data_IF_531991052979
#
_entry.id   IF_531991052979
#
_cell.length_a   1.000
_cell.length_b   1.000
_cell.length_c   1.000
_cell.angle_alpha   90.00
_cell.angle_beta   90.00
_cell.angle_gamma   90.00
#
_symmetry.space_group_name_H-M   'P 1'
#
loop_
_entity.id
_entity.type
_entity.pdbx_description
1 polymer ?
#
# COMPACT_ATOMS: atom_id res chain seq x y z
N UNK A 1 25.93 -6.32 24.53
CA UNK A 1 24.69 -6.77 24.04
C UNK A 1 24.76 -7.99 23.29
N UNK A 2 24.11 -9.24 23.57
CA UNK A 2 24.23 -9.97 22.50
C UNK A 2 23.10 -9.90 21.04
N UNK A 3 23.76 -10.58 19.89
CA UNK A 3 23.14 -9.92 18.90
C UNK A 3 21.82 -10.31 19.01
N UNK A 4 21.40 -11.39 19.53
CA UNK A 4 19.46 -11.39 19.77
C UNK A 4 19.09 -10.54 20.62
N UNK A 5 20.01 -10.29 21.34
CA UNK A 5 19.35 -8.69 22.28
C UNK A 5 19.57 -7.42 21.69
N UNK A 6 20.08 -7.46 20.67
CA UNK A 6 20.27 -5.95 19.47
C UNK A 6 18.62 -6.38 18.44
N UNK A 7 18.49 -7.36 18.37
CA UNK A 7 17.26 -7.42 17.58
C UNK A 7 16.09 -7.43 18.49
N UNK A 8 16.21 -7.65 19.04
CA UNK A 8 15.15 -7.51 20.23
C UNK A 8 14.64 -6.07 20.90
N UNK A 9 16.02 -5.00 20.93
CA UNK A 9 16.32 -3.87 21.32
C UNK A 9 15.66 -3.37 19.73
N UNK A 10 16.00 -2.96 18.68
CA UNK A 10 16.12 -2.71 17.50
C UNK A 10 13.66 -3.16 17.83
N UNK A 11 13.26 -4.35 17.57
CA UNK A 11 11.72 -4.45 17.22
C UNK A 11 11.12 -3.42 18.06
N UNK A 12 11.71 -3.37 19.92
CA UNK A 12 11.02 -3.31 20.99
C UNK A 12 11.07 -1.38 20.28
N UNK A 13 12.45 -0.71 19.63
CA UNK A 13 11.87 0.58 19.24
C UNK A 13 11.13 0.61 18.54
N UNK A 14 11.05 0.04 17.63
CA UNK A 14 10.24 -0.32 16.42
C UNK A 14 8.50 0.26 17.03
N UNK A 15 8.17 -0.92 18.52
CA UNK A 15 6.76 -1.07 18.41
C UNK A 15 6.87 0.22 19.69
N UNK A 16 7.47 0.89 20.54
CA UNK A 16 7.38 2.32 20.58
C UNK A 16 6.89 3.43 19.65
N UNK A 17 7.67 3.47 18.65
CA UNK A 17 7.35 4.06 17.63
C UNK A 17 5.50 4.39 17.04
N UNK A 18 5.69 2.82 16.86
CA UNK A 18 4.29 2.52 16.53
C UNK A 18 3.19 2.90 17.61
N UNK A 19 3.27 2.81 19.08
CA UNK A 19 2.14 3.32 20.12
C UNK A 19 2.74 4.88 20.38
N UNK A 20 3.75 5.58 20.16
CA UNK A 20 4.03 6.96 19.53
C UNK A 20 3.03 7.18 18.49
N UNK A 21 3.01 7.02 17.67
CA UNK A 21 1.84 7.63 16.30
C UNK A 21 0.74 6.83 16.96
N UNK A 22 -0.26 6.18 17.12
CA UNK A 22 -0.91 6.06 17.77
C UNK A 22 -1.40 6.81 18.53
N UNK A 23 -0.71 6.86 19.89
CA UNK A 23 -1.43 8.27 20.68
C UNK A 23 -1.29 9.53 19.89
N UNK A 24 -1.09 10.18 19.19
CA UNK A 24 -1.31 11.12 18.27
C UNK A 24 -2.42 11.74 18.00
N UNK A 25 -2.68 12.99 18.87
CA UNK A 25 -3.89 13.60 18.84
C UNK A 25 -3.99 14.68 17.65
N UNK A 26 -5.31 15.03 17.34
CA UNK A 26 -4.87 16.45 16.59
C UNK A 26 -6.09 16.89 15.97
N UNK A 27 -6.42 17.39 15.09
CA UNK A 27 -7.29 17.85 14.22
C UNK A 27 -7.48 17.46 12.71
N UNK A 28 -8.01 18.15 11.57
CA UNK A 28 -8.57 17.88 10.57
C UNK A 28 -7.41 16.88 9.36
N UNK A 29 -6.18 16.69 9.98
CA UNK A 29 -5.11 16.11 9.37
C UNK A 29 -4.39 14.84 9.80
N UNK A 30 -4.96 14.42 10.88
CA UNK A 30 -4.40 13.75 11.90
C UNK A 30 -4.28 12.01 11.36
N UNK A 31 -5.43 11.94 10.53
CA UNK A 31 -4.93 10.58 9.82
C UNK A 31 -3.79 10.41 8.80
N UNK A 32 -3.92 11.72 8.25
CA UNK A 32 -2.90 11.99 7.64
C UNK A 32 -1.59 11.87 7.98
N UNK A 33 -1.35 12.49 8.74
CA UNK A 33 0.07 12.18 9.94
C UNK A 33 0.62 10.86 9.89
N UNK A 34 -0.74 10.19 10.86
CA UNK A 34 -0.24 8.57 10.86
C UNK A 34 0.07 8.00 9.78
N UNK A 35 -0.43 8.04 8.74
CA UNK A 35 -0.42 7.05 7.84
C UNK A 35 0.81 7.52 7.06
N UNK A 36 1.69 8.40 7.07
CA UNK A 36 3.17 9.09 6.53
C UNK A 36 3.88 8.38 7.49
N UNK A 37 3.74 8.79 8.82
CA UNK A 37 4.33 7.91 9.85
C UNK A 37 4.91 6.19 9.97
N UNK A 38 3.59 6.03 9.87
CA UNK A 38 3.38 4.70 9.60
C UNK A 38 4.04 3.78 8.39
N UNK A 39 3.76 4.91 6.98
CA UNK A 39 4.90 4.44 5.63
C UNK A 39 6.03 4.58 6.67
N UNK A 40 6.70 5.43 6.68
CA UNK A 40 7.99 5.51 7.41
C UNK A 40 8.74 4.64 8.17
N UNK A 41 7.58 4.05 9.11
CA UNK A 41 8.49 3.20 9.70
C UNK A 41 8.30 1.93 9.09
N UNK A 42 7.38 1.24 8.18
CA UNK A 42 7.63 0.47 7.27
C UNK A 42 8.61 0.44 6.36
N UNK A 43 9.11 1.75 5.79
CA UNK A 43 10.47 1.85 5.62
C UNK A 43 11.88 1.42 6.20
N UNK A 44 11.40 1.82 7.28
CA UNK A 44 12.66 1.65 8.69
C UNK A 44 13.00 0.33 8.46
N UNK A 45 11.86 -0.35 9.22
CA UNK A 45 11.97 -1.92 9.17
C UNK A 45 12.39 -2.56 7.53
N UNK A 46 12.29 -2.25 6.76
CA UNK A 46 12.82 -2.58 5.50
C UNK A 46 14.34 -1.91 5.18
N UNK A 47 14.66 -0.97 5.78
CA UNK A 47 15.70 -0.60 5.39
C UNK A 47 16.89 -1.26 6.73
N UNK A 48 16.27 -1.80 8.13
CA UNK A 48 16.87 -2.99 8.94
C UNK A 48 17.10 -3.93 8.09
N UNK A 49 16.26 -4.53 7.98
CA UNK A 49 16.17 -6.08 7.16
C UNK A 49 16.64 -6.47 5.92
N UNK A 50 16.77 -5.45 4.87
CA UNK A 50 17.39 -5.45 3.49
C UNK A 50 18.65 -5.11 3.08
N UNK A 51 18.74 -3.86 3.97
CA UNK A 51 20.04 -3.08 3.76
C UNK A 51 19.95 -2.31 2.23
N UNK A 52 20.46 -2.19 1.44
CA UNK A 52 21.12 -1.61 0.05
C UNK A 52 20.75 -3.18 -0.50
N UNK A 53 20.41 -4.10 -0.44
CA UNK A 53 20.02 -5.52 -1.29
C UNK A 53 19.42 -4.88 -2.46
N UNK A 54 18.18 -4.70 -2.03
CA UNK A 54 17.05 -4.07 -2.88
C UNK A 54 17.37 -2.21 -3.74
N UNK A 55 17.67 -2.42 -4.67
CA UNK A 55 17.70 -1.19 -5.80
C UNK A 55 16.45 -0.38 -5.80
N UNK A 56 16.42 1.00 -5.40
CA UNK A 56 15.36 2.04 -5.65
C UNK A 56 14.36 1.82 -4.23
N UNK A 57 14.09 2.73 -3.85
CA UNK A 57 13.36 3.07 -2.73
C UNK A 57 11.80 2.41 -2.62
N UNK A 58 11.21 2.74 -4.07
CA UNK A 58 10.44 2.14 -4.38
C UNK A 58 9.73 0.37 -4.68
N UNK A 59 11.18 -0.05 -5.03
CA UNK A 59 10.87 -1.88 -5.08
C UNK A 59 11.33 -2.01 -3.85
N UNK A 60 12.04 -1.55 -2.97
CA UNK A 60 12.21 -2.21 -1.43
C UNK A 60 11.20 -2.06 -0.76
N UNK A 61 10.60 -0.91 -1.00
CA UNK A 61 9.13 -0.85 -0.68
C UNK A 61 8.27 -2.01 -0.96
N UNK A 62 7.72 -1.76 -2.18
CA UNK A 62 7.06 -3.07 -2.56
C UNK A 62 7.63 -4.60 -2.16
N UNK A 63 8.31 -4.94 -2.22
CA UNK A 63 8.80 -5.83 -1.75
C UNK A 63 8.87 -6.00 -0.37
N UNK A 64 9.17 -5.50 0.42
CA UNK A 64 9.11 -5.15 1.82
C UNK A 64 7.47 -5.83 1.80
N UNK A 65 6.82 -4.98 1.45
CA UNK A 65 4.85 -5.08 1.95
C UNK A 65 4.74 -6.25 1.57
N UNK A 66 4.64 -7.24 0.25
CA UNK A 66 4.26 -8.46 -0.25
C UNK A 66 5.33 -9.12 0.63
N UNK A 67 6.44 -9.13 1.24
CA UNK A 67 7.00 -10.19 1.56
C UNK A 67 7.01 -10.42 3.06
N UNK A 68 7.28 -9.69 3.78
CA UNK A 68 6.85 -9.24 5.48
C UNK A 68 5.67 -8.37 6.07
N UNK A 69 4.42 -8.22 5.40
CA UNK A 69 3.50 -7.81 6.06
C UNK A 69 2.28 -8.39 5.67
N UNK A 70 2.50 -9.79 5.15
CA UNK A 70 1.16 -10.62 5.45
C UNK A 70 0.40 -9.99 4.88
N UNK A 71 -0.16 -9.61 3.80
CA UNK A 71 -1.35 -8.32 3.04
C UNK A 71 -1.29 -9.46 1.66
N UNK A 72 -2.60 -10.36 1.65
CA UNK A 72 -2.76 -11.17 0.81
C UNK A 72 -3.33 -10.48 -0.60
N UNK A 73 -3.83 -9.24 -0.88
CA UNK A 73 -4.41 -8.44 -2.21
C UNK A 73 -3.21 -7.57 -2.26
N UNK A 74 -1.99 -7.42 -1.90
CA UNK A 74 -0.73 -6.57 -2.23
C UNK A 74 -0.64 -6.71 -3.83
N UNK A 75 -0.70 -7.97 -4.16
CA UNK A 75 -0.08 -8.30 -5.91
C UNK A 75 -1.18 -8.11 -6.99
N UNK A 76 -2.74 -8.10 -5.96
CA UNK A 76 -3.98 -7.89 -6.70
C UNK A 76 -4.10 -6.59 -7.65
N UNK A 77 -4.58 -6.71 -8.51
CA UNK A 77 -4.61 -5.45 -9.65
C UNK A 77 -6.22 -4.46 -9.16
N UNK A 78 -6.04 -3.20 -8.83
CA UNK A 78 -7.42 -2.30 -9.02
C UNK A 78 -8.29 -2.47 -10.05
N UNK A 79 -9.24 -2.73 -10.25
CA UNK A 79 -10.70 -2.82 -11.37
C UNK A 79 -10.50 -1.65 -11.89
N UNK A 80 -10.89 -0.38 -10.30
CA UNK A 80 -11.17 1.05 -10.50
C UNK A 80 -9.90 1.31 -11.41
N UNK A 81 -8.73 0.98 -10.50
CA UNK A 81 -7.68 2.16 -11.06
C UNK A 81 -7.31 1.55 -12.75
N UNK A 82 -7.38 0.49 -12.92
CA UNK A 82 -7.27 0.36 -14.54
C UNK A 82 -8.48 1.03 -15.21
N UNK A 83 -10.27 1.12 -14.89
CA UNK A 83 -10.68 1.14 -15.33
C UNK A 83 -10.66 2.99 -15.58
N UNK A 84 -9.86 3.67 -14.30
CA UNK A 84 -9.82 5.06 -14.90
C UNK A 84 -8.99 4.97 -15.60
N UNK A 85 -7.77 4.40 -15.66
CA UNK A 85 -6.50 4.38 -16.75
C UNK A 85 -7.07 4.04 -18.61
N UNK A 86 -7.81 3.07 -18.48
CA UNK A 86 -8.17 2.98 -19.69
C UNK A 86 -9.13 3.38 -20.20
N UNK A 87 -9.87 4.45 -19.82
CA UNK A 87 -11.16 5.53 -19.77
C UNK A 87 -10.43 7.10 -19.86
N UNK A 88 -9.58 7.37 -19.09
CA UNK A 88 -9.34 8.62 -19.20
C UNK A 88 -7.46 8.68 -19.87
N UNK A 89 -7.22 8.11 -20.43
CA UNK A 89 -5.76 8.11 -20.70
C UNK A 89 -5.36 8.11 -22.37
N UNK A 90 -6.78 7.25 -22.79
CA UNK A 90 -6.80 7.62 -24.77
C UNK A 90 -7.82 8.03 -24.91
N UNK A 91 -7.71 8.42 -26.53
CA UNK A 91 -8.62 9.00 -27.11
C UNK A 91 -9.77 7.82 -27.31
N UNK A 92 -10.36 8.90 -28.01
CA UNK A 92 -11.83 7.76 -28.15
C UNK A 92 -11.87 6.55 -29.51
N UNK A 93 -10.45 6.80 -30.44
CA UNK A 93 -10.18 5.96 -31.27
C UNK A 93 -9.45 5.25 -30.93
N UNK A 94 -8.52 5.02 -29.52
CA UNK A 94 -8.07 3.97 -29.42
C UNK A 94 -8.27 3.56 -28.02
N UNK A 95 -9.65 3.93 -27.69
CA UNK A 95 -10.37 3.14 -26.84
C UNK A 95 -11.16 1.85 -27.38
N UNK A 96 -11.46 2.50 -28.71
CA UNK A 96 -11.77 0.78 -29.94
C UNK A 96 -11.01 -0.01 -29.35
N UNK A 97 -9.76 0.05 -29.33
CA UNK A 97 -8.63 -1.11 -29.39
C UNK A 97 -8.89 -1.77 -27.88
N UNK A 98 -9.26 -0.97 -27.25
CA UNK A 98 -9.15 -1.32 -25.72
C UNK A 98 -10.78 -1.73 -25.09
N UNK A 99 -12.08 -1.84 -25.98
CA UNK A 99 -13.41 -2.21 -26.01
C UNK A 99 -13.56 -3.43 -25.06
N UNK A 100 -12.91 -4.53 -25.48
CA UNK A 100 -13.23 -5.55 -24.63
C UNK A 100 -12.42 -5.54 -23.14
N UNK A 101 -11.80 -5.17 -23.47
CA UNK A 101 -11.08 -5.03 -21.82
C UNK A 101 -11.41 -3.95 -20.60
N UNK A 102 -12.08 -2.66 -21.23
CA UNK A 102 -13.38 -2.02 -20.87
C UNK A 102 -14.64 -2.65 -20.09
N UNK A 103 -15.28 -3.37 -21.60
CA UNK A 103 -16.29 -4.50 -21.05
C UNK A 103 -15.90 -5.10 -20.01
N UNK A 104 -14.71 -6.14 -19.75
CA UNK A 104 -14.78 -6.84 -19.05
C UNK A 104 -14.57 -6.32 -17.50
N UNK A 105 -13.25 -5.16 -17.41
CA UNK A 105 -13.41 -4.04 -16.02
C UNK A 105 -14.73 -3.51 -15.66
N UNK A 106 -15.65 -3.07 -16.95
CA UNK A 106 -16.86 -2.12 -16.19
C UNK A 106 -17.89 -3.52 -15.69
N UNK A 107 -17.67 -4.87 -16.43
CA UNK A 107 -18.46 -5.98 -16.06
C UNK A 107 -18.19 -6.42 -14.05
N UNK A 108 -16.82 -6.56 -13.95
CA UNK A 108 -16.64 -7.12 -12.74
C UNK A 108 -16.99 -5.67 -11.67
N UNK A 109 -16.40 -4.53 -11.75
CA UNK A 109 -16.97 -3.46 -11.09
C UNK A 109 -18.28 -2.69 -10.88
N UNK A 110 -19.01 -3.50 -11.75
CA UNK A 110 -20.52 -3.59 -11.52
C UNK A 110 -21.26 -4.79 -10.43
N UNK A 111 -20.36 -5.88 -10.02
CA UNK A 111 -20.25 -7.01 -9.20
C UNK A 111 -20.15 -6.44 -7.57
N UNK A 112 -19.80 -5.30 -7.84
CA UNK A 112 -19.09 -4.62 -6.04
C UNK A 112 -20.40 -4.64 -5.57
N UNK A 113 -20.29 -4.39 -4.14
CA UNK A 113 -21.54 -4.36 -3.58
C UNK A 113 -21.71 -2.84 -3.15
N UNK A 114 -22.77 -1.83 -3.52
CA UNK A 114 -23.28 -0.70 -3.89
C UNK A 114 -23.08 -0.01 -2.27
N UNK A 115 -23.38 -1.24 -0.96
CA UNK A 115 -23.78 -0.52 -0.02
C UNK A 115 -22.79 -0.84 1.08
N UNK A 116 -21.89 -1.22 1.35
CA UNK A 116 -20.86 -1.61 1.82
C UNK A 116 -19.58 -1.07 1.19
N UNK A 117 -18.42 -1.61 2.40
CA UNK A 117 -17.08 -1.20 1.76
C UNK A 117 -16.81 -2.39 0.92
N UNK A 118 -15.77 -1.95 -0.41
CA UNK A 118 -15.62 -3.38 -1.36
C UNK A 118 -14.19 -4.04 -1.07
N UNK A 119 -13.30 -4.78 -0.10
CA UNK A 119 -12.65 -5.61 -0.06
C UNK A 119 -11.91 -5.76 -1.07
N UNK A 120 -10.26 -5.22 -0.85
CA UNK A 120 -9.62 -5.57 -2.64
C UNK A 120 -9.35 -6.88 -2.75
N UNK A 121 -9.83 -8.17 -2.04
CA UNK A 121 -10.04 -9.27 -2.46
C UNK A 121 -10.93 -9.97 -3.63
N UNK A 122 -12.12 -8.99 -3.94
CA UNK A 122 -12.72 -8.65 -5.14
C UNK A 122 -12.15 -8.22 -6.01
N UNK A 123 -10.49 -7.58 -6.20
CA UNK A 123 -9.89 -7.59 -7.59
C UNK A 123 -9.36 -8.75 -7.80
N UNK A 124 -8.89 -9.07 -9.09
CA UNK A 124 -8.47 -10.26 -9.87
C UNK A 124 -6.87 -10.61 -9.35
N UNK A 125 -6.44 -11.36 -9.49
CA UNK A 125 -5.02 -11.72 -9.39
C UNK A 125 -4.17 -11.13 -10.79
N UNK A 126 -2.89 -10.38 -10.44
CA UNK A 126 -2.06 -10.17 -11.80
C UNK A 126 -2.03 -11.12 -13.18
N UNK A 127 -2.34 -12.29 -12.63
CA UNK A 127 -1.93 -13.38 -13.94
C UNK A 127 -3.61 -13.47 -14.77
N UNK A 128 -4.34 -13.28 -13.98
CA UNK A 128 -5.63 -13.14 -14.36
C UNK A 128 -6.29 -12.14 -15.37
N UNK A 129 -5.35 -11.16 -15.15
CA UNK A 129 -5.68 -9.77 -16.02
C UNK A 129 -4.79 -9.87 -17.13
N UNK A 130 -3.42 -10.43 -17.01
CA UNK A 130 -2.54 -10.64 -17.98
C UNK A 130 -2.93 -11.22 -19.22
N UNK A 131 -3.88 -12.06 -18.55
CA UNK A 131 -5.00 -12.86 -19.67
C UNK A 131 -5.56 -11.79 -20.81
N UNK A 132 -6.59 -11.16 -20.46
CA UNK A 132 -7.27 -10.19 -20.67
C UNK A 132 -7.06 -8.87 -20.97
N UNK A 133 -5.78 -8.25 -20.84
CA UNK A 133 -5.19 -7.08 -20.88
C UNK A 133 -3.34 -7.35 -21.33
N UNK A 134 -3.44 -7.96 -22.52
CA UNK A 134 -1.97 -8.57 -22.63
C UNK A 134 -1.44 -7.15 -23.24
N UNK A 135 -1.83 -6.39 -24.28
CA UNK A 135 -1.49 -4.99 -24.88
C UNK A 135 -0.95 -3.87 -23.44
N UNK A 136 -1.60 -4.31 -22.30
CA UNK A 136 -0.96 -3.61 -21.28
C UNK A 136 -0.08 -4.26 -20.47
N UNK A 137 0.18 -5.25 -20.07
CA UNK A 137 0.89 -6.52 -19.43
C UNK A 137 1.98 -5.70 -18.85
N UNK A 138 2.89 -4.95 -19.02
CA UNK A 138 3.98 -4.10 -18.64
C UNK A 138 3.45 -2.75 -17.47
N UNK A 139 2.41 -2.68 -17.99
CA UNK A 139 1.89 -1.75 -17.03
C UNK A 139 0.95 -2.32 -15.86
N UNK A 140 0.34 -3.17 -15.79
CA UNK A 140 -0.71 -3.58 -14.58
C UNK A 140 0.11 -3.53 -13.56
N UNK A 141 1.57 -3.60 -13.36
CA UNK A 141 2.19 -3.45 -11.99
C UNK A 141 1.94 -2.23 -11.49
N UNK A 142 1.53 -1.26 -12.27
CA UNK A 142 1.33 -0.22 -11.65
C UNK A 142 -0.13 0.56 -11.34
N UNK A 143 -0.86 -0.89 -11.23
CA UNK A 143 -2.21 -0.97 -10.51
C UNK A 143 -2.37 -1.77 -9.48
N UNK A 144 -1.28 -2.50 -9.20
CA UNK A 144 -1.28 -3.16 -7.82
C UNK A 144 -1.70 -2.59 -6.73
N UNK A 145 -2.07 -2.85 -5.82
CA UNK A 145 -2.23 -2.60 -4.32
C UNK A 145 -1.17 -1.54 -3.24
N UNK A 146 -0.70 -2.60 -4.07
CA UNK A 146 1.34 -2.55 -3.17
C UNK A 146 1.42 -1.17 -3.68
N UNK A 147 1.46 -1.25 -5.43
CA UNK A 147 2.06 0.09 -6.13
C UNK A 147 1.02 1.56 -5.60
N UNK A 148 -0.46 1.13 -5.80
CA UNK A 148 -1.03 2.24 -5.13
C UNK A 148 -0.86 2.68 -3.75
N UNK A 149 -0.58 1.50 -2.59
CA UNK A 149 0.09 2.37 -1.40
C UNK A 149 1.49 3.06 -1.73
N UNK A 150 2.53 2.48 -2.37
CA UNK A 150 3.41 3.48 -2.86
C UNK A 150 3.41 4.78 -3.34
N UNK A 151 1.98 4.70 -4.10
CA UNK A 151 1.52 6.06 -4.51
C UNK A 151 0.71 6.73 -3.34
N UNK A 152 0.12 6.51 -2.96
CA UNK A 152 -0.64 7.11 -1.74
C UNK A 152 0.77 7.76 -0.29
N UNK A 153 2.07 6.92 -0.35
CA UNK A 153 3.13 7.33 0.52
C UNK A 153 3.72 8.38 -0.29
N UNK A 154 4.25 8.68 -1.62
CA UNK A 154 4.65 9.61 -1.98
C UNK A 154 3.87 11.05 -2.09
N UNK A 155 3.03 10.29 -2.21
CA UNK A 155 1.05 12.15 -2.06
C UNK A 155 1.80 12.32 -0.68
N UNK A 156 1.46 11.78 -0.22
CA UNK A 156 1.85 12.32 1.63
C UNK A 156 2.84 12.94 1.51
N UNK A 157 4.10 12.24 1.41
CA UNK A 157 5.65 13.05 1.64
C UNK A 157 5.68 14.15 0.96
N UNK A 158 5.18 14.20 -0.34
CA UNK A 158 5.98 14.47 -1.74
C UNK A 158 4.86 16.32 -1.77
N UNK A 159 3.46 15.84 -1.48
CA UNK A 159 2.42 16.77 -1.87
C UNK A 159 1.54 17.01 -0.46
N UNK A 160 1.59 16.93 0.46
CA UNK A 160 0.73 16.16 1.73
C UNK A 160 -0.42 16.08 1.62
N UNK A 161 -0.68 15.30 1.02
CA UNK A 161 -2.00 15.22 0.11
C UNK A 161 -2.55 13.61 0.28
N UNK A 162 -4.29 13.52 1.29
CA UNK A 162 -4.04 12.10 1.35
C UNK A 162 -5.11 11.97 0.25
N UNK A 163 -4.56 11.10 -1.19
CA UNK A 163 -5.28 10.36 -2.24
C UNK A 163 -6.43 9.48 -2.26
N UNK A 164 -6.56 9.40 -0.21
CA UNK A 164 -8.07 8.73 0.04
C UNK A 164 -9.06 9.65 0.86
N UNK A 165 -9.97 9.57 0.70
CA UNK A 165 -10.83 10.34 1.40
C UNK A 165 -11.15 10.03 2.38
N UNK A 166 -11.57 11.27 3.36
CA UNK A 166 -12.28 10.99 4.73
C UNK A 166 -12.99 9.58 4.88
N UNK A 167 -13.00 8.66 5.24
CA UNK A 167 -13.59 7.55 5.05
C UNK A 167 -14.37 7.70 6.27
N UNK A 168 -15.70 7.22 6.19
CA UNK A 168 -16.66 6.77 7.14
C UNK A 168 -16.39 5.48 7.63
N UNK A 169 -15.61 4.77 7.33
CA UNK A 169 -15.10 3.35 7.80
C UNK A 169 -13.71 3.30 7.98
N UNK A 170 -13.17 4.37 9.01
CA UNK A 170 -11.97 4.74 9.72
C UNK A 170 -11.57 3.32 9.91
N UNK A 171 -12.63 2.79 11.27
CA UNK A 171 -12.70 1.57 12.18
C UNK A 171 -12.20 0.35 11.60
N UNK A 172 -12.46 0.07 9.70
CA UNK A 172 -12.12 -0.84 9.70
C UNK A 172 -10.89 -1.43 9.69
N UNK A 173 -10.33 -3.07 9.75
CA UNK A 173 -9.06 -3.27 10.04
C UNK A 173 -8.35 -3.54 8.74
N UNK A 174 -9.06 -3.18 7.70
CA UNK A 174 -8.73 -3.72 6.41
C UNK A 174 -8.99 -2.37 4.96
N UNK A 175 -8.50 -2.67 4.33
CA UNK A 175 -8.06 -1.43 2.96
C UNK A 175 -9.09 -2.30 2.35
N UNK A 176 -9.87 -0.63 1.59
CA UNK A 176 -11.39 -1.27 0.72
C UNK A 176 -11.74 -0.08 -0.21
N UNK A 177 -12.92 -0.06 -1.05
CA UNK A 177 -13.20 0.74 -1.64
C UNK A 177 -14.63 1.39 -1.22
N UNK A 178 -14.81 2.56 -1.45
CA UNK A 178 -15.88 3.65 -0.72
C UNK A 178 -16.67 4.17 -2.15
N UNK A 179 -17.69 3.92 -2.30
CA UNK A 179 -18.19 4.49 -3.41
C UNK A 179 -18.52 6.47 -3.24
N UNK A 180 -18.07 7.17 -3.82
CA UNK A 180 -17.76 8.36 -3.89
C UNK A 180 -18.75 9.04 -4.63
N UNK A 181 -19.24 9.76 -4.19
CA UNK A 181 -20.29 11.19 -5.18
C UNK A 181 -19.45 11.99 -5.41
N UNK A 182 -19.15 12.43 -6.68
CA UNK A 182 -18.64 13.82 -6.88
C UNK A 182 -19.37 14.51 -7.34
N UNK A 183 -19.23 15.81 -7.65
CA UNK A 183 -20.20 17.31 -7.49
C UNK A 183 -21.10 16.94 -8.51
N UNK A 184 -20.94 16.73 -10.00
CA UNK A 184 -21.54 16.23 -10.67
C UNK A 184 -22.83 15.41 -10.64
N UNK A 185 -22.85 14.70 -9.80
CA UNK A 185 -23.51 13.54 -9.09
C UNK A 185 -23.23 12.05 -9.50
N UNK A 186 -21.79 12.00 -10.21
CA UNK A 186 -21.24 10.63 -10.77
C UNK A 186 -20.68 9.62 -9.86
N UNK A 187 -20.67 8.77 -9.77
CA UNK A 187 -20.18 7.97 -8.90
C UNK A 187 -19.01 7.38 -9.30
N UNK A 188 -17.82 7.29 -8.44
CA UNK A 188 -16.90 6.41 -8.72
C UNK A 188 -16.43 5.86 -7.16
N UNK A 189 -15.75 4.48 -7.46
CA UNK A 189 -15.15 3.81 -6.39
C UNK A 189 -13.78 4.68 -5.76
N UNK A 190 -13.32 5.00 -5.03
CA UNK A 190 -12.33 5.49 -4.39
C UNK A 190 -11.12 4.86 -3.21
N UNK A 191 -10.03 4.66 -3.37
CA UNK A 191 -9.32 3.56 -2.02
C UNK A 191 -9.28 4.24 -1.02
N UNK A 192 -9.75 3.56 0.15
CA UNK A 192 -9.58 3.97 1.54
C UNK A 192 -8.39 3.01 2.46
N UNK A 193 -7.59 3.21 3.15
CA UNK A 193 -6.70 2.92 3.66
C UNK A 193 -6.96 3.22 5.66
N UNK A 194 -7.33 2.84 5.70
CA UNK A 194 -8.00 3.05 7.25
C UNK A 194 -6.17 2.99 8.46
N UNK A 195 -6.32 3.64 9.11
CA UNK A 195 -5.26 3.62 10.33
C UNK A 195 -4.90 2.06 10.69
N UNK A 196 -5.86 1.53 10.76
CA UNK A 196 -5.85 0.06 11.20
C UNK A 196 -5.01 -0.62 10.20
N UNK A 197 -5.26 -1.03 9.22
CA UNK A 197 -4.87 -1.69 8.49
C UNK A 197 -3.06 -1.39 8.37
N UNK A 198 -2.81 -0.32 9.02
CA UNK A 198 -0.96 0.07 8.27
C UNK A 198 -0.68 -0.32 9.93
N UNK A 199 -1.40 -0.47 11.25
CA UNK A 199 -1.08 -1.12 12.50
C UNK A 199 -0.86 -2.47 12.11
N UNK A 200 -1.67 -3.40 11.30
CA UNK A 200 -1.77 -4.53 10.97
C UNK A 200 -0.73 -4.74 9.82
N UNK A 201 -0.18 -3.71 8.97
CA UNK A 201 1.07 -4.08 8.48
C UNK A 201 2.66 -3.92 9.36
N UNK A 202 2.56 -3.42 10.04
CA UNK A 202 3.60 -2.87 11.15
C UNK A 202 3.53 -4.44 11.76
N UNK A 203 2.61 -4.58 12.30
CA UNK A 203 2.30 -5.92 13.36
C UNK A 203 3.18 -7.26 12.63
N UNK A 204 2.70 -7.30 11.46
CA UNK A 204 3.70 -8.51 10.73
C UNK A 204 4.21 -8.45 10.58
N UNK A 205 4.95 -6.84 9.91
CA UNK A 205 6.47 -6.74 9.62
C UNK A 205 7.15 -7.16 10.73
N UNK A 206 7.05 -6.57 11.81
CA UNK A 206 7.94 -6.36 13.15
C UNK A 206 8.19 -8.30 13.75
N UNK A 207 6.76 -9.31 13.23
CA UNK A 207 7.15 -10.36 13.69
C UNK A 207 7.93 -11.05 12.93
N UNK A 208 8.04 -10.93 11.19
CA UNK A 208 8.48 -11.56 10.19
C UNK A 208 9.71 -11.06 9.96
N UNK A 209 10.49 -9.76 10.23
CA UNK A 209 11.67 -9.33 10.52
C UNK A 209 12.47 -9.65 11.11
N UNK A 210 11.76 -9.80 12.41
CA UNK A 210 12.11 -10.78 14.00
C UNK A 210 12.96 -11.70 13.19
N UNK A 211 12.01 -12.45 12.90
CA UNK A 211 12.33 -14.10 12.14
C UNK A 211 13.58 -14.22 11.17
N UNK A 212 13.19 -13.51 10.17
CA UNK A 212 14.21 -13.26 9.10
C UNK A 212 15.44 -12.88 9.79
N UNK A 213 15.49 -11.62 10.55
CA UNK A 213 17.21 -11.13 10.69
C UNK A 213 17.84 -12.36 11.96
N UNK A 214 16.65 -12.94 12.43
CA UNK A 214 17.87 -14.31 12.94
C UNK A 214 17.86 -15.28 12.47
N UNK A 215 17.07 -15.84 11.33
CA UNK A 215 17.39 -16.68 10.60
C UNK A 215 18.57 -16.33 9.40
N UNK A 216 18.80 -15.47 9.44
CA UNK A 216 19.64 -14.96 8.24
C UNK A 216 21.10 -14.56 8.68
N UNK A 217 20.85 -14.50 10.27
CA UNK A 217 21.71 -13.65 11.17
C UNK A 217 22.20 -12.49 10.27
N UNK A 218 21.34 -11.60 10.37
CA UNK A 218 21.11 -10.41 9.94
C UNK A 218 20.93 -9.25 11.45
N UNK A 219 21.86 -8.15 11.60
CA UNK A 219 21.67 -7.24 12.65
C UNK A 219 20.82 -6.47 12.16
N UNK A 220 20.07 -5.81 12.33
CA UNK A 220 19.31 -4.41 11.56
C UNK A 220 20.51 -3.13 11.63
N UNK A 221 20.70 -3.10 13.02
CA UNK A 221 21.75 -1.72 13.18
C UNK A 221 22.93 -1.36 12.13
N UNK A 222 23.41 -2.87 11.66
CA UNK A 222 24.26 -2.84 10.55
C UNK A 222 23.92 -1.64 9.29
N UNK A 223 22.67 -1.81 9.06
CA UNK A 223 22.29 -0.83 8.07
C UNK A 223 22.19 0.19 7.76
N UNK A 224 22.28 0.75 9.08
CA UNK A 224 21.73 2.41 9.08
C UNK A 224 23.48 2.91 9.29
N UNK A 225 23.72 4.43 9.44
CA UNK A 225 24.60 5.41 9.51
C UNK A 225 24.29 5.70 10.60
N UNK A 226 25.53 5.30 11.98
CA UNK A 226 25.07 6.31 13.22
C UNK A 226 26.18 7.57 13.21
N UNK A 227 26.76 7.62 11.86
CA UNK A 227 27.86 8.81 12.41
C UNK A 227 27.31 9.63 12.17
N UNK A 228 28.22 10.95 12.55
CA UNK A 228 27.36 12.60 13.07
C UNK A 228 27.38 13.49 11.57
N UNK A 229 28.17 12.61 10.52
CA UNK A 229 28.43 13.36 9.45
C UNK A 229 27.23 13.02 8.24
N UNK A 230 26.60 14.44 7.95
CA UNK A 230 25.06 14.20 6.91
C UNK A 230 25.76 14.16 5.66
#
# INVERSE_FOLDING_TARGET
MSFEDEIEQYIYNIQRMQKSINELNGGDFLDNHKKILFLSLLETLAKGALGDSIKGNGNKFRFFVEEFCNWEDAKRVSLQQLYLFLKEKYTTEEKIKFKKQLAFVKSNLLKYPSSTPVQFCFDPKLEEIKSICPSIAGKLNNFTHVSLLWKLRNSLAHEFRGKDTPSLFNDLPYPHYEMYRLPDLTKTWIISYPIMFFNYLVNNAIENVKTYCQKENINPYNNYDFGFLW
#
